data_IF_745483270347
#
_entry.id   IF_745483270347
#
_cell.length_a   1.000
_cell.length_b   1.000
_cell.length_c   1.000
_cell.angle_alpha   90.00
_cell.angle_beta   90.00
_cell.angle_gamma   90.00
#
_symmetry.space_group_name_H-M   'P 1'
#
loop_
_entity.id
_entity.type
_entity.pdbx_description
1 polymer ?
#
# COMPACT_ATOMS: atom_id res chain seq x y z
N UNK A 1 -22.42 -8.34 -4.76
CA UNK A 1 -21.98 -8.96 -5.66
C UNK A 1 -20.46 -8.77 -5.19
N UNK A 2 -19.82 -10.14 -5.03
CA UNK A 2 -18.11 -9.66 -4.78
C UNK A 2 -17.11 -9.16 -5.38
N UNK A 3 -15.99 -8.59 -5.05
CA UNK A 3 -15.34 -8.20 -5.43
C UNK A 3 -13.97 -8.68 -5.58
N UNK A 4 -12.69 -8.64 -6.83
CA UNK A 4 -11.76 -9.58 -7.33
C UNK A 4 -11.11 -9.75 -6.11
N UNK A 5 -10.73 -11.26 -5.89
CA UNK A 5 -9.69 -11.44 -4.68
C UNK A 5 -8.42 -11.19 -4.80
N UNK A 6 -7.67 -10.67 -4.17
CA UNK A 6 -6.32 -10.31 -4.11
C UNK A 6 -5.33 -10.90 -3.64
N UNK A 7 -3.97 -11.22 -4.27
CA UNK A 7 -3.09 -12.10 -3.99
C UNK A 7 -1.08 -11.49 -4.74
N UNK A 8 -0.57 -12.53 -4.00
CA UNK A 8 0.74 -12.10 -4.04
C UNK A 8 0.91 -11.69 -5.74
N UNK A 9 2.11 -10.25 -6.06
CA UNK A 9 2.22 -9.91 -7.23
C UNK A 9 1.14 -8.55 -7.67
N UNK A 10 -0.34 -8.65 -6.92
CA UNK A 10 -1.12 -7.16 -7.34
C UNK A 10 -0.43 -6.14 -6.31
N UNK A 11 -0.75 -5.02 -6.36
CA UNK A 11 -0.20 -4.17 -5.78
C UNK A 11 -0.89 -3.30 -5.17
N UNK A 12 -0.73 -2.33 -4.27
CA UNK A 12 -1.11 -1.47 -3.48
C UNK A 12 -0.99 -0.05 -4.20
N UNK A 13 -1.74 0.55 -4.45
CA UNK A 13 -1.35 2.02 -5.72
C UNK A 13 -1.76 2.94 -4.47
N UNK A 14 -1.01 3.97 -4.48
CA UNK A 14 -1.86 5.42 -3.81
C UNK A 14 -1.45 6.50 -5.04
N UNK A 15 -1.79 7.54 -5.20
CA UNK A 15 -1.54 8.45 -6.05
C UNK A 15 -0.54 9.50 -5.65
N UNK A 16 -0.24 9.76 -4.06
CA UNK A 16 0.76 10.29 -3.89
C UNK A 16 0.41 9.92 -2.24
N UNK A 17 1.63 9.72 -1.47
CA UNK A 17 2.61 9.86 -0.38
C UNK A 17 3.16 11.34 0.16
N UNK A 18 2.09 11.66 0.65
CA UNK A 18 2.88 13.10 0.77
C UNK A 18 4.08 13.18 2.11
N UNK A 19 4.96 13.54 1.90
CA UNK A 19 6.29 13.32 2.43
C UNK A 19 6.98 14.93 2.77
N UNK A 20 7.47 14.86 4.00
CA UNK A 20 8.25 15.87 4.03
C UNK A 20 9.79 16.03 4.03
N UNK A 21 9.79 16.90 2.95
CA UNK A 21 11.56 16.94 2.33
C UNK A 21 12.12 18.06 3.22
N UNK A 22 13.37 18.10 3.93
CA UNK A 22 14.03 19.27 3.86
C UNK A 22 14.80 20.11 2.77
N UNK A 23 14.30 20.94 2.48
CA UNK A 23 14.77 21.26 0.94
C UNK A 23 16.16 22.41 1.55
N UNK A 24 17.69 22.53 0.84
CA UNK A 24 18.37 23.70 0.99
C UNK A 24 18.08 24.70 0.71
N UNK A 25 17.90 26.30 1.82
CA UNK A 25 17.41 27.38 1.21
C UNK A 25 18.90 28.19 1.90
N UNK A 26 19.40 29.30 1.73
CA UNK A 26 20.36 30.39 1.97
C UNK A 26 20.15 31.02 3.72
N UNK A 27 19.46 30.32 4.22
CA UNK A 27 18.42 30.19 5.64
C UNK A 27 18.75 28.77 6.24
N UNK A 28 19.04 28.05 5.86
CA UNK A 28 18.99 26.60 6.25
C UNK A 28 18.09 25.93 5.43
N UNK A 29 17.92 24.68 5.73
CA UNK A 29 16.82 23.44 5.03
C UNK A 29 15.12 24.23 5.70
N UNK A 30 14.39 24.10 4.38
CA UNK A 30 13.15 24.27 4.96
C UNK A 30 12.35 23.17 4.61
N UNK A 31 11.39 22.68 5.80
CA UNK A 31 10.51 21.53 5.63
C UNK A 31 9.25 21.94 4.42
N UNK A 32 9.04 20.91 3.57
CA UNK A 32 8.36 21.11 2.14
C UNK A 32 7.38 19.89 2.06
N UNK A 33 6.55 19.70 2.19
CA UNK A 33 5.40 18.75 1.64
C UNK A 33 5.75 18.64 0.08
N UNK A 34 5.58 16.95 -0.16
CA UNK A 34 6.37 16.68 -1.55
C UNK A 34 5.27 15.50 -1.62
N UNK A 35 4.68 15.36 -2.83
CA UNK A 35 3.71 14.58 -3.55
C UNK A 35 4.80 13.03 -3.76
N UNK A 36 4.77 11.83 -3.54
CA UNK A 36 4.99 11.22 -4.02
C UNK A 36 4.68 9.38 -4.57
N UNK A 37 4.77 9.43 -6.14
CA UNK A 37 3.33 8.01 -6.11
C UNK A 37 3.95 6.82 -5.50
N UNK A 38 2.71 6.40 -5.10
CA UNK A 38 3.18 4.63 -4.96
C UNK A 38 2.91 3.75 -5.54
N UNK A 39 3.10 3.10 -5.89
CA UNK A 39 3.05 1.65 -6.91
C UNK A 39 3.50 0.25 -6.09
N UNK A 40 3.15 -0.41 -4.84
CA UNK A 40 3.92 -1.14 -4.16
C UNK A 40 3.10 -2.54 -4.91
N UNK A 41 4.31 -3.60 -5.05
CA UNK A 41 3.69 -4.94 -5.08
C UNK A 41 3.46 -5.74 -3.74
N UNK A 42 2.04 -6.91 -3.41
CA UNK A 42 1.90 -7.25 -2.65
C UNK A 42 2.98 -8.22 -2.33
N UNK A 43 3.92 -8.59 -1.62
CA UNK A 43 4.86 -9.74 -1.43
C UNK A 43 5.32 -10.29 -0.17
N UNK A 44 4.66 -9.75 0.79
CA UNK A 44 4.96 -9.99 2.29
C UNK A 44 3.24 -10.48 2.63
N UNK A 45 3.57 -11.43 3.64
CA UNK A 45 2.39 -11.57 4.57
C UNK A 45 1.48 -11.83 4.27
N UNK A 46 1.47 -12.74 2.77
CA UNK A 46 0.39 -13.29 2.28
C UNK A 46 0.07 -14.98 3.08
N UNK A 47 -1.17 -15.28 2.46
CA UNK A 47 -1.58 -17.22 3.05
C UNK A 47 -0.40 -17.98 2.78
N UNK A 48 0.48 -19.01 3.30
CA UNK A 48 1.40 -19.95 3.40
C UNK A 48 1.00 -21.09 2.47
N UNK A 49 -0.40 -21.05 1.77
CA UNK A 49 -1.23 -22.84 1.65
C UNK A 49 -2.57 -22.23 0.64
N UNK A 50 -3.28 -21.11 0.39
CA UNK A 50 -4.50 -20.52 0.33
C UNK A 50 -3.94 -20.25 -0.92
N UNK A 51 -4.39 -20.26 -2.17
CA UNK A 51 -3.71 -19.85 -3.81
C UNK A 51 -5.37 -19.35 -4.48
N UNK A 52 -4.91 -18.32 -4.62
CA UNK A 52 -6.23 -17.16 -5.64
C UNK A 52 -5.07 -17.56 -6.91
N UNK A 53 -5.68 -17.85 -7.96
CA UNK A 53 -5.08 -17.38 -9.26
C UNK A 53 -3.79 -18.19 -9.59
N UNK A 54 -3.59 -19.39 -8.88
CA UNK A 54 -1.97 -20.33 -8.87
C UNK A 54 -1.15 -19.28 -7.62
N UNK A 55 -1.20 -18.19 -6.79
CA UNK A 55 -0.27 -17.20 -6.22
C UNK A 55 -0.79 -17.20 -4.82
N UNK A 56 -0.28 -17.13 -3.61
CA UNK A 56 -0.73 -16.91 -2.71
C UNK A 56 -1.71 -15.68 -2.46
N UNK A 57 -2.70 -16.19 -1.29
CA UNK A 57 -3.88 -15.64 -1.30
C UNK A 57 -3.86 -13.94 -0.16
N UNK A 58 -3.68 -13.22 -0.90
CA UNK A 58 -3.11 -11.70 -0.11
C UNK A 58 -4.27 -11.43 1.09
N UNK A 59 -4.35 -11.30 2.54
CA UNK A 59 -4.94 -11.12 3.50
C UNK A 59 -4.97 -9.81 4.37
N UNK A 60 -5.61 -9.69 5.19
CA UNK A 60 -5.56 -8.34 5.84
C UNK A 60 -4.34 -7.98 6.52
N UNK A 61 -3.19 -7.13 6.32
CA UNK A 61 -2.04 -6.95 6.54
C UNK A 61 -1.16 -7.77 5.94
N UNK A 62 -1.78 -8.08 4.59
CA UNK A 62 0.01 -8.43 3.59
C UNK A 62 0.30 -6.96 3.13
N UNK A 63 1.57 -6.87 3.26
CA UNK A 63 2.32 -5.99 3.01
C UNK A 63 3.25 -6.00 1.18
N UNK A 64 3.04 -4.80 0.95
CA UNK A 64 3.36 -3.93 -0.62
C UNK A 64 4.71 -3.53 -0.49
N UNK A 65 5.72 -3.67 -1.01
CA UNK A 65 7.13 -3.00 -1.36
C UNK A 65 6.96 -1.79 -2.60
N UNK A 66 7.12 -0.59 -2.07
CA UNK A 66 6.99 0.76 -3.63
C UNK A 66 8.34 -0.30 -3.97
N UNK A 67 7.54 0.42 -5.49
CA UNK A 67 8.88 0.05 -6.95
C UNK A 67 8.68 1.38 -7.89
N UNK A 68 9.22 2.03 -7.68
CA UNK A 68 10.65 2.49 -7.60
C UNK A 68 10.46 3.08 -5.52
N UNK A 69 11.19 3.16 -4.62
CA UNK A 69 11.47 3.32 -3.60
C UNK A 69 11.54 4.92 -3.94
N UNK A 70 10.63 5.80 -2.77
CA UNK A 70 10.64 7.31 -2.64
C UNK A 70 12.49 7.97 -2.31
N UNK A 71 12.46 8.48 -3.53
CA UNK A 71 13.99 9.33 -3.70
C UNK A 71 12.85 10.84 -4.22
N UNK A 72 13.85 11.89 -3.24
CA UNK A 72 13.65 13.12 -2.98
C UNK A 72 14.45 13.66 -4.51
N UNK A 73 14.26 14.43 -4.81
CA UNK A 73 14.46 15.12 -6.09
C UNK A 73 16.04 15.90 -5.61
N UNK A 74 15.33 16.72 -4.27
CA UNK A 74 16.57 17.78 -3.81
C UNK A 74 16.38 17.22 -2.31
N UNK A 75 16.85 17.81 -1.73
CA UNK A 75 17.31 17.67 0.06
C UNK A 75 16.89 16.33 0.49
N UNK A 76 16.82 16.16 1.87
CA UNK A 76 16.42 15.01 2.21
C UNK A 76 15.07 14.88 3.02
N UNK A 77 14.50 13.44 3.16
CA UNK A 77 13.72 13.53 3.84
C UNK A 77 13.81 13.98 5.17
N UNK A 78 12.61 14.59 6.14
CA UNK A 78 12.43 15.02 7.38
C UNK A 78 12.50 13.63 8.12
N UNK A 79 11.79 12.46 7.46
CA UNK A 79 11.93 11.12 8.35
C UNK A 79 11.63 10.11 7.13
N UNK A 80 13.07 9.30 7.02
CA UNK A 80 13.05 8.60 5.87
C UNK A 80 11.91 7.53 5.45
N UNK A 81 11.64 7.74 4.35
CA UNK A 81 10.03 6.44 3.94
C UNK A 81 10.67 5.34 4.00
N UNK A 82 9.93 4.29 5.05
CA UNK A 82 9.47 2.97 4.81
C UNK A 82 9.61 2.15 3.44
N UNK A 83 8.86 2.99 2.70
CA UNK A 83 8.52 2.36 1.28
C UNK A 83 7.31 0.76 1.30
N UNK A 84 6.85 0.66 2.64
CA UNK A 84 5.82 -0.15 2.77
C UNK A 84 4.60 0.08 2.11
N UNK A 85 3.86 -0.52 1.86
CA UNK A 85 2.38 -0.38 2.16
C UNK A 85 1.62 -1.69 2.94
N UNK A 86 0.28 -1.86 3.45
CA UNK A 86 -0.39 -2.74 4.06
C UNK A 86 -1.63 -2.44 3.88
N UNK A 87 -2.37 -3.83 3.47
CA UNK A 87 -4.02 -3.86 3.88
C UNK A 87 -4.34 -3.83 5.36
N UNK A 88 -5.22 -2.46 5.34
CA UNK A 88 -6.02 -1.94 6.73
C UNK A 88 -7.05 -3.43 6.73
N UNK A 89 -7.90 -3.25 5.94
CA UNK A 89 -9.67 -3.43 5.71
C UNK A 89 -9.42 -4.88 5.01
N UNK A 90 -10.15 -5.85 5.10
CA UNK A 90 -10.27 -6.90 4.43
C UNK A 90 -11.82 -7.50 4.35
N UNK A 91 -12.08 -8.47 3.82
CA UNK A 91 -13.47 -9.25 3.97
C UNK A 91 -13.51 -9.37 5.41
N UNK A 92 -14.99 -9.14 6.17
CA UNK A 92 -15.17 -9.75 8.09
C UNK A 92 -15.64 -11.02 8.02
N UNK A 93 -16.23 -11.45 6.66
CA UNK A 93 -17.00 -13.00 6.57
C UNK A 93 -16.07 -13.69 5.99
N UNK A 94 -15.39 -13.76 4.72
CA UNK A 94 -14.09 -14.62 4.05
C UNK A 94 -13.09 -14.50 4.87
N UNK A 95 -13.09 -15.61 5.59
CA UNK A 95 -11.83 -15.64 6.09
C UNK A 95 -10.74 -16.61 5.61
N UNK A 96 -9.38 -16.18 5.70
CA UNK A 96 -8.11 -17.43 4.67
C UNK A 96 -7.40 -17.36 6.03
N UNK A 97 -6.80 -18.10 6.39
CA UNK A 97 -5.81 -18.57 7.76
C UNK A 97 -6.37 -17.61 8.72
N UNK A 98 -7.47 -17.49 9.41
CA UNK A 98 -7.91 -16.81 10.56
C UNK A 98 -7.99 -15.03 9.90
N UNK A 99 -7.64 -14.79 9.23
CA UNK A 99 -7.41 -13.17 8.19
C UNK A 99 -8.25 -13.16 7.48
N UNK A 100 -9.08 -11.82 7.27
CA UNK A 100 -9.74 -11.40 6.15
C UNK A 100 -9.52 -11.91 4.55
N UNK A 101 -9.58 -12.53 3.80
CA UNK A 101 -9.69 -11.97 2.93
C UNK A 101 -9.52 -10.97 1.84
N UNK A 102 -8.16 -10.62 1.47
CA UNK A 102 -8.03 -9.05 0.77
C UNK A 102 -9.00 -9.37 -0.89
N UNK A 103 -9.17 -7.98 -1.02
CA UNK A 103 -10.09 -7.44 -2.24
C UNK A 103 -9.94 -6.09 -3.25
N UNK A 104 -9.94 -6.30 -4.01
CA UNK A 104 -9.81 -5.02 -5.19
C UNK A 104 -10.56 -3.76 -4.40
N UNK A 105 -9.84 -2.72 -4.50
CA UNK A 105 -10.77 -1.46 -3.66
C UNK A 105 -10.39 -1.30 -1.80
N UNK A 106 -9.50 -2.77 -1.34
CA UNK A 106 -9.42 -2.81 0.17
C UNK A 106 -8.72 -1.59 0.80
N UNK A 107 -9.22 -0.50 1.82
CA UNK A 107 -8.34 0.27 2.21
C UNK A 107 -7.02 -0.01 2.58
N UNK A 108 -6.18 0.81 2.53
CA UNK A 108 -4.65 0.26 2.63
C UNK A 108 -3.89 1.95 3.28
N UNK A 109 -2.69 1.26 3.83
CA UNK A 109 -2.17 2.36 4.58
C UNK A 109 -0.53 2.30 3.98
N UNK A 110 -0.10 3.17 3.42
CA UNK A 110 1.81 3.52 2.98
C UNK A 110 2.60 4.56 3.62
N UNK A 111 3.45 4.65 3.51
CA UNK A 111 4.79 5.48 4.01
C UNK A 111 4.72 7.02 3.89
N UNK A 112 3.23 7.82 4.56
CA UNK A 112 3.16 9.18 3.96
C UNK A 112 3.58 9.84 5.50
N UNK A 113 4.37 11.11 5.26
CA UNK A 113 4.28 11.78 6.33
C UNK A 113 2.71 12.30 7.13
N UNK A 114 1.85 13.07 6.02
CA UNK A 114 0.79 13.86 6.21
C UNK A 114 -0.15 12.81 5.87
N UNK A 115 -1.58 13.02 6.34
CA UNK A 115 -1.54 14.52 7.84
C UNK A 115 -1.01 12.97 8.73
N UNK A 116 -0.25 13.57 9.84
CA UNK A 116 0.18 13.00 11.30
C UNK A 116 -0.92 11.96 11.79
N UNK A 117 -0.10 10.65 12.04
CA UNK A 117 -1.21 9.80 12.76
C UNK A 117 -2.74 9.55 12.14
N UNK A 118 -2.91 10.09 11.16
CA UNK A 118 -4.27 9.79 10.12
C UNK A 118 -4.20 9.19 8.84
N UNK A 119 -5.21 8.34 8.76
CA UNK A 119 -5.10 7.95 7.19
C UNK A 119 -5.01 8.94 6.09
N UNK A 120 -3.97 8.65 5.05
CA UNK A 120 -3.79 9.60 4.26
C UNK A 120 -5.61 10.02 3.53
N UNK A 121 -5.57 10.88 2.87
CA UNK A 121 -6.43 11.30 1.53
C UNK A 121 -5.99 11.76 0.60
N UNK A 122 -6.20 11.25 -0.66
CA UNK A 122 -6.83 9.64 -1.05
C UNK A 122 -6.66 8.50 -0.19
N UNK A 123 -7.02 7.83 0.37
CA UNK A 123 -6.67 6.38 0.80
C UNK A 123 -6.29 5.62 -0.55
N UNK A 124 -5.08 4.71 -0.08
CA UNK A 124 -4.46 3.76 -0.90
C UNK A 124 -5.40 2.75 -0.82
N UNK A 125 -5.43 1.91 -1.88
CA UNK A 125 -6.14 0.86 -2.19
C UNK A 125 -5.31 -0.18 -3.10
N UNK A 126 -6.08 -1.27 -2.84
CA UNK A 126 -5.63 -2.79 -3.31
C UNK A 126 -6.05 -2.49 -4.47
N UNK A 127 -5.15 -2.75 -5.60
CA UNK A 127 -5.05 -3.42 -7.16
C UNK A 127 -5.04 -4.17 -7.83
N UNK A 128 -6.28 -5.26 -7.96
CA UNK A 128 -5.71 -6.79 -8.46
C UNK A 128 -5.43 -6.54 -10.02
N UNK A 129 -4.27 -7.34 -10.62
CA UNK A 129 -3.97 -7.31 -11.50
C UNK A 129 -4.75 -8.30 -12.39
N UNK A 130 -5.04 -8.72 -14.08
CA UNK A 130 -5.57 -9.26 -14.76
C UNK A 130 -6.72 -9.91 -14.50
N UNK A 131 -7.11 -10.53 -15.09
CA UNK A 131 -8.43 -11.37 -14.80
C UNK A 131 -8.31 -12.32 -13.22
N UNK A 132 -9.29 -11.99 -12.89
CA UNK A 132 -9.74 -12.08 -11.27
C UNK A 132 -11.27 -12.90 -11.32
N UNK A 133 -11.39 -14.40 -11.42
CA UNK A 133 -12.68 -15.45 -11.62
C UNK A 133 -12.47 -15.71 -9.73
N UNK A 134 -12.06 -15.53 -8.72
CA UNK A 134 -12.42 -15.88 -7.78
C UNK A 134 -12.89 -14.25 -6.78
N UNK A 135 -13.52 -14.14 -6.78
CA UNK A 135 -14.73 -13.20 -6.17
C UNK A 135 -14.90 -13.55 -4.70
N UNK A 136 -15.32 -12.54 -3.86
CA UNK A 136 -15.21 -12.73 -1.82
C UNK A 136 -16.15 -11.55 -1.92
N UNK A 137 -17.35 -11.92 -1.36
CA UNK A 137 -18.48 -11.50 -0.90
C UNK A 137 -18.65 -11.49 0.24
#
# INVERSE_FOLDING_TARGET
MGQPAARLGDSIVNAADIHIVLVPSPGGPVPTPQPFPFNGKISLNTSSNVLVNRRPAALRGSQAINIPPHIPASGTFQTPPTNMGRILLASTTVRINGKGAARAGDPCETCHDVPPAGPQAPLPMVVVAGTANVLIG
#
